data_IF_282837758961
#
_entry.id   IF_282837758961
#
_cell.length_a   1.000
_cell.length_b   1.000
_cell.length_c   1.000
_cell.angle_alpha   90.00
_cell.angle_beta   90.00
_cell.angle_gamma   90.00
#
_symmetry.space_group_name_H-M   'P 1'
#
loop_
_entity.id
_entity.type
_entity.pdbx_description
1 polymer ?
#
# COMPACT_ATOMS: atom_id res chain seq x y z
N UNK A 1 -4.59 23.45 5.42
CA UNK A 1 -5.71 22.17 4.77
C UNK A 1 -5.57 22.25 3.04
N UNK A 2 -4.89 20.88 2.25
CA UNK A 2 -5.29 21.34 0.54
C UNK A 2 -6.42 20.71 0.54
N UNK A 3 -7.31 21.08 -0.35
CA UNK A 3 -8.35 20.62 -0.95
C UNK A 3 -8.34 18.88 -1.65
N UNK A 4 -8.37 17.78 -1.42
CA UNK A 4 -8.27 16.55 -2.24
C UNK A 4 -9.26 17.02 -3.09
N UNK A 5 -8.49 16.20 -4.62
CA UNK A 5 -9.42 16.09 -5.68
C UNK A 5 -10.74 15.70 -5.48
N UNK A 6 -11.38 16.11 -5.93
CA UNK A 6 -13.05 15.09 -6.33
C UNK A 6 -12.58 14.18 -7.50
N UNK A 7 -12.29 13.20 -7.36
CA UNK A 7 -12.68 12.07 -8.65
C UNK A 7 -13.41 11.90 -8.77
N UNK A 8 -14.41 12.89 -10.07
CA UNK A 8 -15.48 12.63 -10.42
C UNK A 8 -15.19 11.73 -11.53
N UNK A 9 -15.93 10.59 -11.58
CA UNK A 9 -15.36 9.90 -12.55
C UNK A 9 -16.77 9.68 -13.58
N UNK A 10 -16.68 10.85 -14.59
CA UNK A 10 -17.04 10.73 -15.59
C UNK A 10 -17.98 9.44 -16.06
N UNK A 11 -19.20 8.99 -15.89
CA UNK A 11 -19.74 7.95 -16.79
C UNK A 11 -21.49 8.39 -17.08
N UNK A 12 -22.11 8.52 -18.28
CA UNK A 12 -23.33 9.08 -18.60
C UNK A 12 -24.44 7.33 -18.59
N UNK A 13 -25.55 7.75 -18.51
CA UNK A 13 -25.95 6.26 -17.92
C UNK A 13 -27.40 5.87 -18.66
N UNK A 14 -27.68 4.53 -18.38
CA UNK A 14 -29.41 4.10 -18.44
C UNK A 14 -29.04 2.45 -17.95
N UNK A 15 -30.48 2.36 -16.80
CA UNK A 15 -31.13 1.50 -16.28
C UNK A 15 -30.79 0.04 -15.91
N UNK A 16 -31.17 -0.11 -14.36
CA UNK A 16 -31.85 -1.29 -13.81
C UNK A 16 -30.22 -2.46 -13.85
N UNK A 17 -30.70 -2.81 -12.09
CA UNK A 17 -31.50 -2.98 -10.99
C UNK A 17 -30.55 -2.63 -9.64
N UNK A 18 -30.71 -1.54 -8.81
CA UNK A 18 -30.64 -1.71 -7.50
C UNK A 18 -31.39 -2.57 -6.32
N UNK A 19 -30.53 -3.16 -5.73
CA UNK A 19 -30.74 -4.12 -4.62
C UNK A 19 -31.37 -2.99 -3.22
N UNK A 20 -32.12 -2.18 -3.07
CA UNK A 20 -32.56 -1.79 -2.29
C UNK A 20 -33.77 -2.76 -1.47
N UNK A 21 -33.45 -3.40 -0.40
CA UNK A 21 -34.86 -4.27 0.10
C UNK A 21 -35.59 -2.77 1.02
N UNK A 22 -36.71 -2.20 0.09
CA UNK A 22 -37.29 -1.29 1.69
C UNK A 22 -38.69 -2.23 1.05
N UNK A 23 -39.38 -2.76 2.06
CA UNK A 23 -40.78 -2.92 2.44
C UNK A 23 -41.93 -2.01 1.66
N UNK A 24 -42.37 -1.65 0.79
CA UNK A 24 -43.80 -0.68 0.38
C UNK A 24 -44.76 -0.85 1.19
N UNK A 25 -45.34 -0.47 2.22
CA UNK A 25 -46.38 -0.56 2.55
C UNK A 25 -47.15 0.85 2.04
N UNK A 26 -48.28 0.28 1.17
CA UNK A 26 -48.12 2.04 0.59
C UNK A 26 -49.07 2.85 1.55
N UNK A 27 -49.29 4.07 1.88
CA UNK A 27 -50.21 5.05 2.44
C UNK A 27 -49.99 6.58 2.27
N UNK A 28 -50.91 7.22 1.58
CA UNK A 28 -50.80 8.08 1.04
C UNK A 28 -50.76 9.50 1.71
N UNK A 29 -50.30 10.80 1.31
CA UNK A 29 -50.17 11.79 1.59
C UNK A 29 -49.24 12.47 2.89
N UNK A 30 -48.57 13.60 2.55
CA UNK A 30 -48.75 14.65 3.55
C UNK A 30 -47.39 14.64 4.32
N UNK A 31 -46.57 15.43 3.68
CA UNK A 31 -45.37 16.00 4.72
C UNK A 31 -44.29 15.41 4.96
N UNK A 32 -42.83 15.17 4.21
CA UNK A 32 -41.78 14.74 4.32
C UNK A 32 -41.05 15.44 4.92
N UNK A 33 -41.38 15.46 6.56
CA UNK A 33 -40.51 16.65 7.13
C UNK A 33 -39.15 16.06 7.72
N UNK A 34 -38.14 15.63 6.19
CA UNK A 34 -36.69 15.02 6.79
C UNK A 34 -35.67 15.31 5.48
N UNK A 35 -35.44 16.87 5.76
CA UNK A 35 -34.10 17.04 5.38
C UNK A 35 -32.98 17.48 6.15
N UNK A 36 -33.08 15.69 6.62
CA UNK A 36 -31.46 15.60 7.47
C UNK A 36 -30.76 14.32 6.84
N UNK A 37 -31.14 14.09 5.27
CA UNK A 37 -30.13 12.64 4.60
C UNK A 37 -29.48 13.41 3.35
N UNK A 38 -29.26 14.41 3.58
CA UNK A 38 -28.06 15.44 2.66
C UNK A 38 -26.87 14.93 2.30
N UNK A 39 -26.47 13.90 2.62
CA UNK A 39 -25.31 13.45 2.02
C UNK A 39 -24.76 12.14 1.54
N UNK A 40 -25.67 11.49 0.79
CA UNK A 40 -25.96 10.49 0.21
C UNK A 40 -25.01 10.97 -0.69
N UNK A 41 -23.48 10.65 -1.13
CA UNK A 41 -22.54 10.53 -2.11
C UNK A 41 -22.52 9.53 -2.90
N UNK A 42 -22.84 9.26 -4.26
CA UNK A 42 -22.93 8.37 -4.89
C UNK A 42 -21.35 8.06 -5.01
N UNK A 43 -20.59 6.82 -4.34
CA UNK A 43 -19.39 6.13 -4.27
C UNK A 43 -18.48 5.74 -5.45
N UNK A 44 -18.98 4.73 -6.20
CA UNK A 44 -18.53 4.11 -6.88
C UNK A 44 -19.84 3.50 -8.07
N UNK A 45 -19.25 3.05 -9.35
CA UNK A 45 -19.84 2.91 -10.56
C UNK A 45 -18.96 1.34 -11.10
N UNK A 46 -18.95 0.12 -10.57
CA UNK A 46 -18.81 -0.82 -11.11
C UNK A 46 -19.26 -1.51 -12.73
N UNK A 47 -18.65 -1.75 -13.86
CA UNK A 47 -19.60 -2.69 -14.71
C UNK A 47 -18.77 -4.19 -14.88
N UNK A 48 -19.68 -5.11 -15.50
CA UNK A 48 -19.25 -6.17 -15.64
C UNK A 48 -18.93 -6.66 -17.35
N UNK A 49 -18.03 -7.23 -17.46
CA UNK A 49 -17.18 -7.12 -18.43
C UNK A 49 -16.96 -8.97 -19.68
N UNK A 50 -18.54 -9.20 -18.84
CA UNK A 50 -18.88 -10.55 -19.44
C UNK A 50 -20.52 -10.34 -19.98
N UNK A 51 -20.93 -9.46 -21.37
CA UNK A 51 -22.23 -9.89 -21.71
C UNK A 51 -21.94 -9.40 -23.54
N UNK A 52 -21.32 -10.77 -24.26
CA UNK A 52 -20.93 -10.82 -25.80
C UNK A 52 -22.64 -10.47 -26.39
N UNK A 53 -23.43 -9.70 -25.79
CA UNK A 53 -25.33 -9.65 -26.33
C UNK A 53 -25.14 -7.81 -27.16
N UNK A 54 -25.63 -8.01 -28.23
CA UNK A 54 -25.26 -6.69 -28.89
C UNK A 54 -26.91 -5.68 -28.48
N UNK A 55 -27.46 -6.07 -27.71
CA UNK A 55 -28.63 -5.10 -27.76
C UNK A 55 -29.38 -4.78 -26.03
N UNK A 56 -28.02 -5.16 -24.99
CA UNK A 56 -28.62 -5.23 -23.78
C UNK A 56 -26.93 -4.45 -23.03
N UNK A 57 -27.67 -2.90 -22.55
CA UNK A 57 -26.29 -2.74 -21.73
C UNK A 57 -25.68 -3.13 -20.44
N UNK A 58 -25.00 -3.46 -20.29
CA UNK A 58 -24.37 -4.61 -19.10
C UNK A 58 -24.91 -3.88 -18.28
N UNK A 59 -24.96 -4.64 -16.76
CA UNK A 59 -25.31 -4.13 -15.63
C UNK A 59 -24.36 -2.92 -15.00
N UNK A 60 -24.46 -1.91 -14.30
CA UNK A 60 -23.80 -1.05 -13.42
C UNK A 60 -24.39 -1.01 -11.77
N UNK A 61 -23.35 -1.38 -10.92
CA UNK A 61 -23.64 -1.65 -9.46
C UNK A 61 -22.79 -0.09 -9.12
N UNK A 62 -24.07 0.64 -8.15
CA UNK A 62 -23.74 1.73 -7.22
C UNK A 62 -23.71 1.48 -5.79
N UNK A 63 -22.59 1.59 -5.03
CA UNK A 63 -22.21 1.31 -3.58
C UNK A 63 -22.88 3.10 -3.33
N UNK A 64 -23.70 3.00 -2.11
CA UNK A 64 -23.66 3.97 -1.68
C UNK A 64 -23.95 4.04 0.25
N UNK A 65 -22.79 4.74 0.58
CA UNK A 65 -22.41 4.75 2.23
C UNK A 65 -22.93 6.41 2.24
N UNK A 66 -23.42 6.30 3.88
CA UNK A 66 -23.08 7.64 4.76
C UNK A 66 -22.28 8.08 4.77
N UNK A 67 -21.10 7.54 4.83
CA UNK A 67 -19.87 7.36 5.45
C UNK A 67 -18.70 8.26 3.92
N UNK A 68 -17.78 9.15 4.51
CA UNK A 68 -16.85 9.40 3.60
C UNK A 68 -15.61 8.06 3.40
N UNK A 69 -15.49 7.83 2.26
CA UNK A 69 -14.27 6.91 2.10
C UNK A 69 -12.83 7.72 1.66
N UNK A 70 -12.23 7.63 2.72
CA UNK A 70 -10.67 7.84 2.91
C UNK A 70 -9.61 7.47 1.87
N UNK A 71 -9.60 5.90 1.18
CA UNK A 71 -8.80 5.40 0.42
C UNK A 71 -9.28 4.05 -0.38
N UNK A 72 -9.46 4.07 -1.99
CA UNK A 72 -9.87 2.89 -2.98
C UNK A 72 -8.85 2.51 -3.42
N UNK A 73 -8.49 0.96 -3.52
CA UNK A 73 -7.46 0.15 -4.03
C UNK A 73 -8.40 -1.19 -4.63
N UNK A 74 -7.36 -1.50 -5.50
CA UNK A 74 -8.33 -3.31 -6.59
C UNK A 74 -7.01 -3.77 -6.71
N UNK A 75 -7.59 -5.06 -6.41
CA UNK A 75 -6.50 -6.26 -7.10
C UNK A 75 -7.25 -7.55 -7.43
N UNK A 76 -6.14 -8.78 -7.82
CA UNK A 76 -6.95 -10.09 -8.23
C UNK A 76 -6.00 -11.28 -7.84
N UNK A 77 -6.90 -11.90 -7.31
CA UNK A 77 -6.57 -13.72 -7.09
C UNK A 77 -6.64 -14.78 -7.92
N UNK A 78 -6.35 -16.02 -8.10
CA UNK A 78 -6.87 -16.79 -8.44
C UNK A 78 -7.45 -17.63 -7.25
N UNK A 79 -8.81 -18.40 -7.64
CA UNK A 79 -9.26 -19.08 -6.91
C UNK A 79 -9.05 -20.50 -7.65
N UNK A 80 -8.33 -21.35 -6.59
CA UNK A 80 -8.43 -22.95 -7.14
C UNK A 80 -9.72 -24.02 -7.20
N UNK A 81 -10.38 -23.96 -8.24
CA UNK A 81 -11.97 -24.92 -7.70
C UNK A 81 -11.82 -25.94 -8.50
N UNK A 82 -12.35 -27.38 -7.94
CA UNK A 82 -12.29 -28.56 -8.69
C UNK A 82 -12.25 -28.56 -10.47
N UNK A 83 -11.50 -28.36 -11.05
CA UNK A 83 -11.61 -28.37 -12.65
C UNK A 83 -11.46 -26.98 -13.47
N UNK A 84 -11.23 -26.24 -12.87
CA UNK A 84 -11.04 -24.73 -13.35
C UNK A 84 -9.86 -23.67 -12.47
N UNK A 85 -9.50 -23.00 -12.84
CA UNK A 85 -8.66 -21.57 -12.16
C UNK A 85 -9.83 -20.37 -12.49
N UNK A 86 -10.23 -19.97 -11.88
CA UNK A 86 -10.76 -18.21 -11.74
C UNK A 86 -10.11 -17.24 -11.16
N UNK A 87 -10.06 -16.22 -11.99
CA UNK A 87 -9.71 -14.78 -11.52
C UNK A 87 -10.78 -14.25 -10.79
N UNK A 88 -10.60 -14.27 -9.40
CA UNK A 88 -11.20 -13.14 -8.65
C UNK A 88 -11.09 -11.97 -8.06
N UNK A 89 -11.78 -10.69 -8.83
CA UNK A 89 -11.30 -9.37 -9.12
C UNK A 89 -12.19 -8.46 -8.02
N UNK A 90 -11.24 -8.21 -7.30
CA UNK A 90 -12.01 -7.21 -5.50
C UNK A 90 -11.87 -5.82 -5.60
N UNK A 91 -12.46 -4.71 -5.39
CA UNK A 91 -11.76 -3.58 -4.73
C UNK A 91 -12.19 -3.83 -2.99
N UNK A 92 -11.18 -3.28 -2.06
CA UNK A 92 -11.13 -2.42 -1.21
C UNK A 92 -11.27 -0.98 -1.17
N UNK A 93 -11.68 -0.31 0.06
CA UNK A 93 -12.23 1.06 0.17
C UNK A 93 -12.17 1.28 1.75
N UNK A 94 -12.28 2.34 2.21
CA UNK A 94 -11.64 2.40 3.78
C UNK A 94 -12.80 3.73 3.65
N UNK A 95 -13.16 3.81 4.93
CA UNK A 95 -13.91 4.99 5.32
C UNK A 95 -13.09 6.22 6.26
N UNK A 96 -13.72 7.03 6.85
CA UNK A 96 -13.22 8.05 7.98
C UNK A 96 -13.05 7.67 8.92
N UNK A 97 -13.84 6.67 9.06
CA UNK A 97 -14.08 6.05 10.96
C UNK A 97 -13.22 4.55 10.82
N UNK A 98 -12.16 4.29 9.90
CA UNK A 98 -11.74 2.99 9.90
C UNK A 98 -12.36 1.87 9.45
N UNK A 99 -13.23 1.90 9.31
CA UNK A 99 -13.93 0.37 8.57
C UNK A 99 -13.56 0.30 7.14
N UNK A 100 -13.07 -1.32 6.66
CA UNK A 100 -12.72 -1.38 5.36
C UNK A 100 -13.51 -2.52 4.90
N UNK A 101 -14.09 -1.93 3.36
CA UNK A 101 -15.40 -2.97 2.78
C UNK A 101 -14.26 -3.75 1.63
N UNK A 102 -14.72 -4.53 1.74
CA UNK A 102 -14.45 -5.18 0.65
C UNK A 102 -15.64 -5.84 -0.49
N UNK A 103 -15.01 -5.48 -1.60
CA UNK A 103 -16.08 -5.76 -2.86
C UNK A 103 -15.82 -5.95 -4.04
N UNK A 104 -16.49 -7.28 -4.17
CA UNK A 104 -16.36 -7.72 -5.58
C UNK A 104 -16.17 -7.31 -6.91
N UNK A 105 -15.99 -7.27 -8.05
CA UNK A 105 -16.30 -7.10 -9.55
C UNK A 105 -17.72 -6.76 -9.88
N UNK A 106 -18.31 -7.30 -9.09
CA UNK A 106 -19.66 -7.34 -9.37
C UNK A 106 -20.48 -6.25 -8.16
N UNK A 107 -19.58 -5.65 -7.96
CA UNK A 107 -20.05 -4.62 -6.07
C UNK A 107 -21.13 -5.29 -5.31
N UNK A 108 -20.84 -6.60 -4.88
CA UNK A 108 -21.05 -6.98 -3.59
C UNK A 108 -20.04 -7.82 -2.72
N UNK A 109 -20.43 -7.10 -1.42
CA UNK A 109 -19.92 -7.47 -0.50
C UNK A 109 -19.71 -9.25 -0.43
N UNK A 110 -18.21 -9.32 -0.38
CA UNK A 110 -18.07 -10.77 -0.13
C UNK A 110 -17.38 -11.50 1.01
N UNK A 111 -16.70 -10.35 2.14
CA UNK A 111 -16.73 -10.74 3.34
C UNK A 111 -17.27 -9.25 4.14
N UNK A 112 -17.36 -9.87 5.57
CA UNK A 112 -17.90 -8.83 6.21
C UNK A 112 -16.93 -7.59 6.38
N UNK A 113 -17.32 -6.29 7.23
CA UNK A 113 -16.16 -5.12 6.90
C UNK A 113 -15.31 -5.22 7.83
N UNK A 114 -14.08 -5.11 7.90
CA UNK A 114 -12.94 -5.19 8.45
C UNK A 114 -12.85 -3.58 9.56
N UNK A 115 -13.29 -3.40 10.48
CA UNK A 115 -13.50 -2.24 11.85
C UNK A 115 -12.08 -1.93 12.03
N UNK A 116 -11.19 -1.07 12.25
CA UNK A 116 -10.20 -0.50 12.55
C UNK A 116 -10.21 0.93 13.66
N UNK A 117 -11.42 1.09 13.81
CA UNK A 117 -11.96 2.29 14.43
C UNK A 117 -10.92 3.48 14.42
N UNK A 118 -9.82 3.40 13.42
CA UNK A 118 -9.07 4.85 12.89
C UNK A 118 -8.97 4.55 11.39
N UNK A 119 -8.94 5.94 10.86
CA UNK A 119 -8.62 6.07 9.64
C UNK A 119 -7.29 5.89 9.17
N UNK A 120 -7.53 5.61 7.96
CA UNK A 120 -6.53 5.38 7.31
C UNK A 120 -5.56 6.09 6.31
N UNK A 121 -4.35 5.84 6.44
CA UNK A 121 -3.18 6.85 5.54
C UNK A 121 -2.94 6.50 4.13
N UNK A 122 -3.13 4.78 4.54
CA UNK A 122 -2.32 3.96 3.46
C UNK A 122 -3.43 2.46 2.98
N UNK A 123 -4.16 2.25 1.95
CA UNK A 123 -4.87 1.07 2.16
C UNK A 123 -4.13 0.53 0.67
N UNK A 124 -3.43 -0.76 0.75
CA UNK A 124 -2.94 -1.37 -0.64
C UNK A 124 -3.40 -2.68 -0.88
N UNK A 125 -3.79 -2.99 -2.33
CA UNK A 125 -4.16 -4.20 -2.21
C UNK A 125 -3.25 -5.08 -3.53
N UNK A 126 -2.76 -6.13 -3.45
CA UNK A 126 -2.10 -6.94 -4.25
C UNK A 126 -2.26 -8.17 -4.20
N UNK A 127 -2.82 -8.80 -4.75
CA UNK A 127 -2.96 -10.22 -4.98
C UNK A 127 -4.11 -11.06 -4.22
N UNK A 128 -3.92 -11.52 -3.72
CA UNK A 128 -5.38 -11.72 -2.68
C UNK A 128 -4.75 -11.38 -1.33
N UNK A 129 -4.03 -10.25 -0.85
CA UNK A 129 -3.59 -9.42 -0.03
C UNK A 129 -4.15 -8.03 -0.04
N UNK A 130 -4.44 -8.00 1.18
CA UNK A 130 -4.79 -6.53 1.65
C UNK A 130 -3.86 -5.54 2.62
N UNK A 131 -3.25 -4.95 2.93
CA UNK A 131 -2.52 -3.78 4.18
C UNK A 131 -2.95 -2.42 4.14
N UNK A 132 -3.41 -2.78 5.29
CA UNK A 132 -3.97 -1.03 5.81
C UNK A 132 -2.60 -0.29 6.58
N UNK A 133 -2.18 0.90 6.61
CA UNK A 133 -1.66 1.53 7.26
C UNK A 133 -2.23 2.68 8.24
N UNK A 134 -2.32 2.33 9.43
CA UNK A 134 -3.11 3.89 10.35
C UNK A 134 -3.04 4.94 10.39
N UNK A 135 -3.80 5.79 11.15
CA UNK A 135 -3.43 7.05 10.79
C UNK A 135 -2.24 7.06 11.98
N UNK A 136 -2.29 6.08 12.99
CA UNK A 136 -1.54 6.46 14.02
C UNK A 136 -0.09 5.59 13.95
N UNK A 137 -0.13 5.13 12.58
CA UNK A 137 1.24 3.91 12.11
C UNK A 137 1.35 2.80 12.76
N UNK A 138 0.17 2.48 12.41
CA UNK A 138 0.00 1.18 12.96
C UNK A 138 -0.47 0.68 11.54
N UNK A 139 0.48 -0.98 11.83
CA UNK A 139 0.29 -2.00 10.04
C UNK A 139 -0.53 -3.16 10.08
N UNK A 140 -1.42 -3.62 9.41
CA UNK A 140 -2.60 -4.83 9.67
C UNK A 140 -2.56 -5.12 7.76
N UNK A 141 -2.01 -6.33 7.90
CA UNK A 141 -2.60 -7.19 6.48
C UNK A 141 -3.74 -8.41 6.85
N UNK A 142 -3.86 -8.51 5.39
CA UNK A 142 -4.82 -10.21 5.58
C UNK A 142 -4.44 -10.30 4.42
N UNK A 143 -5.11 -11.76 4.32
CA UNK A 143 -5.03 -12.91 3.47
C UNK A 143 -6.11 -12.97 2.80
N UNK A 144 -7.20 -12.27 2.14
CA UNK A 144 -8.54 -12.55 2.15
C UNK A 144 -8.86 -13.94 1.18
N UNK A 145 -7.95 -14.68 0.27
CA UNK A 145 -7.96 -16.38 0.20
C UNK A 145 -8.35 -17.12 1.13
N UNK A 146 -7.27 -17.03 1.98
CA UNK A 146 -7.68 -17.96 3.26
C UNK A 146 -8.50 -17.51 4.69
N UNK A 147 -8.66 -16.39 4.52
CA UNK A 147 -9.67 -15.56 5.30
C UNK A 147 -8.49 -15.12 6.92
N UNK A 148 -7.19 -14.87 6.48
CA UNK A 148 -6.19 -14.47 7.75
C UNK A 148 -5.69 -13.74 7.86
N UNK A 149 -5.47 -13.04 9.39
CA UNK A 149 -4.50 -12.37 9.30
C UNK A 149 -2.94 -12.23 9.41
N UNK A 150 -2.54 -11.78 8.61
CA UNK A 150 -0.74 -11.86 7.88
C UNK A 150 -0.17 -10.96 9.10
N UNK A 151 -0.66 -9.87 9.46
CA UNK A 151 0.00 -8.78 10.41
C UNK A 151 -1.22 -8.51 11.32
N UNK A 152 -0.58 -8.77 12.65
CA UNK A 152 -2.10 -7.48 13.19
C UNK A 152 -1.82 -6.34 13.83
N UNK A 153 -1.52 -5.20 13.88
CA UNK A 153 -1.06 -3.84 14.60
C UNK A 153 0.12 -3.69 15.09
N UNK A 154 0.40 -4.07 13.86
CA UNK A 154 2.41 -3.37 14.11
C UNK A 154 3.07 -2.30 13.91
N UNK A 155 3.54 -1.64 14.98
CA UNK A 155 3.85 -0.39 15.14
C UNK A 155 5.34 -0.33 13.92
N UNK A 156 4.85 1.34 12.77
CA UNK A 156 5.95 2.17 12.08
C UNK A 156 7.12 2.36 12.95
N UNK A 157 6.69 2.93 14.11
CA UNK A 157 7.65 3.68 15.37
C UNK A 157 8.84 2.90 15.51
N UNK A 158 9.66 1.94 15.17
CA UNK A 158 11.06 1.40 14.92
C UNK A 158 11.57 1.86 13.96
N UNK A 159 10.95 2.08 12.78
CA UNK A 159 11.51 2.21 12.09
C UNK A 159 11.64 4.03 11.36
N UNK A 160 10.96 4.49 11.92
CA UNK A 160 11.09 5.95 12.24
C UNK A 160 12.36 6.81 13.13
N UNK A 161 11.76 6.00 14.15
CA UNK A 161 12.19 6.78 15.57
C UNK A 161 13.60 6.20 15.76
N UNK A 162 14.64 5.55 15.11
CA UNK A 162 15.82 5.27 14.79
C UNK A 162 16.44 6.46 14.15
N UNK A 163 16.27 7.20 13.37
CA UNK A 163 16.51 8.56 12.55
C UNK A 163 15.80 9.94 12.76
N UNK A 164 15.58 9.83 14.82
CA UNK A 164 15.08 10.55 15.16
C UNK A 164 16.23 11.61 16.12
N UNK A 165 16.36 12.73 16.37
CA UNK A 165 17.16 13.16 17.02
C UNK A 165 16.59 14.12 18.14
N UNK A 166 17.32 14.21 19.34
CA UNK A 166 16.37 14.90 20.31
C UNK A 166 16.91 16.22 20.47
N UNK A 167 16.43 17.60 19.74
CA UNK A 167 16.54 18.60 19.74
C UNK A 167 16.29 19.57 21.49
N UNK A 168 17.62 19.62 22.05
CA UNK A 168 17.45 20.30 23.56
C UNK A 168 17.11 21.29 23.86
N UNK A 169 17.26 22.17 22.73
CA UNK A 169 16.86 23.50 22.33
C UNK A 169 15.10 23.37 23.03
N UNK A 170 14.84 23.02 21.89
CA UNK A 170 13.15 22.72 22.04
C UNK A 170 12.52 21.51 23.18
N UNK A 171 13.19 20.52 23.56
CA UNK A 171 12.78 20.00 24.03
C UNK A 171 12.04 18.87 23.55
N UNK A 172 12.47 18.38 22.15
CA UNK A 172 11.38 17.49 21.34
C UNK A 172 12.09 16.83 19.98
N UNK A 173 11.57 15.53 20.48
CA UNK A 173 12.51 14.84 19.03
C UNK A 173 11.51 15.38 17.97
N UNK A 174 13.17 15.71 16.90
CA UNK A 174 12.83 15.77 15.26
C UNK A 174 13.01 14.96 14.30
N UNK A 175 11.94 14.17 14.10
CA UNK A 175 12.34 12.80 12.95
C UNK A 175 13.01 13.88 11.71
N UNK A 176 13.91 12.97 11.32
CA UNK A 176 14.72 13.52 9.79
C UNK A 176 14.49 12.41 9.00
N UNK A 177 13.21 11.46 9.12
CA UNK A 177 12.43 10.71 7.86
C UNK A 177 11.27 10.63 7.45
N UNK A 178 10.88 10.46 6.61
CA UNK A 178 9.77 10.54 6.32
C UNK A 178 9.16 9.03 5.35
N UNK A 179 8.13 8.06 5.52
CA UNK A 179 7.50 6.94 5.20
C UNK A 179 7.49 7.79 3.38
N UNK A 180 8.01 6.99 2.21
CA UNK A 180 7.85 7.77 1.05
C UNK A 180 7.22 6.55 -0.13
N UNK A 181 7.49 5.63 0.12
CA UNK A 181 6.39 4.49 -0.28
C UNK A 181 6.49 3.33 0.35
N UNK A 182 5.35 2.48 0.16
CA UNK A 182 4.73 1.58 0.61
C UNK A 182 4.19 0.49 -0.58
N UNK A 183 4.98 -0.89 -0.27
CA UNK A 183 4.80 -1.64 -1.41
C UNK A 183 4.29 -2.99 -0.46
N UNK A 184 3.82 -4.04 -1.96
CA UNK A 184 3.05 -4.98 -0.84
C UNK A 184 4.07 -6.42 -1.12
N UNK A 185 3.93 -7.51 -0.90
CA UNK A 185 5.12 -8.40 -0.87
C UNK A 185 4.30 -9.67 -1.28
N UNK A 186 4.85 -10.98 -1.92
CA UNK A 186 4.41 -11.92 -1.99
C UNK A 186 3.50 -12.80 -0.83
N UNK A 187 4.01 -12.47 0.17
CA UNK A 187 3.72 -12.74 1.41
C UNK A 187 2.99 -12.10 2.33
N UNK A 188 2.04 -10.94 1.62
CA UNK A 188 1.10 -9.81 1.94
C UNK A 188 1.59 -9.11 2.88
N UNK A 189 3.42 -9.30 3.20
CA UNK A 189 3.73 -8.28 4.53
C UNK A 189 4.43 -7.17 3.97
N UNK A 190 4.36 -5.87 4.13
CA UNK A 190 5.09 -4.63 3.58
C UNK A 190 6.44 -4.63 3.74
N UNK A 191 6.77 -3.38 2.65
CA UNK A 191 8.02 -3.16 2.38
C UNK A 191 7.87 -1.86 2.40
N UNK A 192 8.27 -1.12 3.51
CA UNK A 192 7.99 0.46 3.73
C UNK A 192 9.90 0.96 3.06
N UNK A 193 9.92 2.17 2.67
CA UNK A 193 11.29 2.49 2.00
C UNK A 193 10.40 4.41 2.21
N UNK A 194 11.60 5.06 3.33
CA UNK A 194 12.25 5.81 4.32
C UNK A 194 12.30 6.82 3.13
N UNK A 195 12.61 8.53 3.21
CA UNK A 195 13.12 9.39 2.32
C UNK A 195 14.74 9.22 2.46
N UNK A 196 15.39 8.73 3.45
CA UNK A 196 16.39 8.74 3.46
C UNK A 196 16.83 7.17 3.04
N UNK A 197 15.99 6.77 1.83
CA UNK A 197 16.42 5.54 1.03
C UNK A 197 16.48 4.06 1.57
N UNK A 198 16.34 4.37 2.81
CA UNK A 198 16.28 2.58 3.65
C UNK A 198 15.10 2.05 3.09
N UNK A 199 15.18 1.25 3.17
CA UNK A 199 14.17 -0.14 3.26
C UNK A 199 13.64 -1.05 4.13
N UNK A 200 12.61 -0.70 4.43
CA UNK A 200 12.61 -2.13 5.51
C UNK A 200 11.59 -3.73 5.27
N UNK A 201 11.58 -4.74 5.64
CA UNK A 201 10.43 -5.76 5.02
C UNK A 201 9.88 -5.92 6.62
N UNK A 202 8.95 -5.99 6.91
CA UNK A 202 8.36 -6.80 8.27
C UNK A 202 8.02 -8.38 7.74
N UNK A 203 8.94 -9.41 8.59
CA UNK A 203 8.98 -10.79 8.44
C UNK A 203 8.20 -11.39 9.40
N UNK A 204 7.09 -11.85 9.04
CA UNK A 204 5.71 -12.25 10.13
C UNK A 204 6.48 -13.84 10.46
N UNK A 205 7.38 -14.44 10.11
CA UNK A 205 8.31 -16.15 11.10
C UNK A 205 8.93 -14.97 12.15
N UNK A 206 9.72 -13.72 11.70
CA UNK A 206 10.48 -13.27 13.38
C UNK A 206 9.62 -12.04 14.04
N UNK A 207 8.29 -12.03 13.49
CA UNK A 207 7.79 -10.63 14.09
C UNK A 207 8.16 -9.75 14.64
N UNK A 208 8.89 -8.96 13.36
CA UNK A 208 10.14 -8.40 13.61
C UNK A 208 10.02 -7.76 11.96
N UNK A 209 11.06 -6.23 12.13
CA UNK A 209 11.08 -5.03 10.77
C UNK A 209 12.39 -5.71 10.83
N UNK A 210 12.56 -5.96 9.29
CA UNK A 210 14.33 -6.30 9.13
C UNK A 210 14.61 -5.25 8.22
N UNK A 211 16.12 -4.59 8.16
CA UNK A 211 16.56 -3.68 7.30
C UNK A 211 17.04 -4.85 6.26
N UNK A 212 16.28 -4.72 5.03
CA UNK A 212 16.42 -5.39 3.39
C UNK A 212 17.18 -4.79 2.83
N UNK A 213 17.51 -3.01 3.06
CA UNK A 213 18.39 -2.25 2.20
C UNK A 213 19.25 -0.43 2.97
N UNK A 214 19.94 -0.61 3.32
CA UNK A 214 20.75 0.30 3.64
C UNK A 214 21.35 1.24 2.57
N UNK A 215 21.36 2.37 1.96
CA UNK A 215 21.83 2.96 0.51
C UNK A 215 23.13 3.01 1.23
N UNK A 216 23.70 3.33 2.17
CA UNK A 216 25.06 3.32 2.94
C UNK A 216 26.09 2.38 2.27
N UNK A 217 25.37 1.06 1.83
CA UNK A 217 25.79 -0.19 1.01
C UNK A 217 26.46 0.16 -0.17
N UNK A 218 25.25 1.19 -0.92
CA UNK A 218 26.05 1.54 -2.22
C UNK A 218 27.46 2.45 -2.50
N UNK A 219 27.73 3.21 -1.49
CA UNK A 219 28.71 4.08 -2.14
C UNK A 219 29.73 3.02 -1.93
N UNK A 220 29.77 2.11 -1.52
CA UNK A 220 31.10 1.35 -1.36
C UNK A 220 30.76 -0.50 -2.29
N UNK A 221 29.91 0.04 -2.83
CA UNK A 221 30.05 -1.53 -4.24
C UNK A 221 29.96 -1.01 -5.49
N UNK A 222 30.75 -1.72 -6.04
CA UNK A 222 30.26 -1.25 -7.70
C UNK A 222 28.85 -2.17 -8.51
N UNK A 223 28.89 -1.15 -9.23
CA UNK A 223 27.66 -1.13 -10.17
C UNK A 223 27.03 -2.79 -10.32
N UNK A 224 28.18 -3.23 -11.13
CA UNK A 224 28.38 -5.07 -10.73
C UNK A 224 27.49 -5.98 -10.13
N UNK A 225 28.25 -5.88 -8.91
CA UNK A 225 27.96 -6.32 -7.88
C UNK A 225 26.32 -6.18 -7.40
N UNK A 226 26.34 -4.80 -7.24
CA UNK A 226 24.51 -4.52 -6.93
C UNK A 226 23.66 -4.92 -8.09
N UNK A 227 24.03 -5.27 -9.17
CA UNK A 227 22.76 -5.95 -9.68
C UNK A 227 22.76 -6.86 -10.11
N UNK A 228 24.02 -7.73 -9.92
CA UNK A 228 24.33 -9.56 -9.56
C UNK A 228 22.97 -9.77 -7.95
N UNK A 229 23.08 -9.09 -7.55
CA UNK A 229 22.31 -9.16 -6.00
C UNK A 229 20.79 -8.72 -6.32
N UNK A 230 20.60 -7.68 -7.16
CA UNK A 230 18.75 -7.84 -6.83
C UNK A 230 18.17 -8.84 -8.18
N UNK A 231 19.18 -9.65 -8.79
CA UNK A 231 17.79 -10.25 -10.34
C UNK A 231 16.98 -10.67 -9.53
N UNK A 232 16.32 -11.31 -8.35
CA UNK A 232 15.58 -12.03 -7.90
C UNK A 232 13.78 -11.35 -8.05
N UNK A 233 14.40 -9.79 -7.04
CA UNK A 233 13.11 -9.60 -6.51
C UNK A 233 13.08 -8.33 -7.30
N UNK A 234 11.94 -8.32 -7.77
CA UNK A 234 11.67 -6.87 -9.33
C UNK A 234 11.00 -5.57 -8.85
N UNK A 235 11.18 -5.82 -7.35
CA UNK A 235 11.07 -4.14 -6.98
C UNK A 235 12.12 -3.46 -5.94
N UNK A 236 12.67 -4.47 -5.47
CA UNK A 236 13.87 -4.15 -5.13
C UNK A 236 14.88 -3.93 -6.03
N UNK A 237 14.90 -4.37 -7.17
CA UNK A 237 15.72 -4.31 -8.82
C UNK A 237 15.41 -2.95 -9.21
N UNK A 238 13.80 -2.52 -8.95
CA UNK A 238 13.25 -1.05 -9.66
C UNK A 238 14.11 -0.28 -8.57
N UNK A 239 14.21 -0.50 -7.26
CA UNK A 239 14.30 0.36 -6.16
C UNK A 239 15.99 0.82 -6.37
N UNK A 240 16.87 -0.07 -6.29
CA UNK A 240 18.15 -0.30 -6.39
C UNK A 240 18.62 0.66 -7.88
N UNK A 241 17.86 0.41 -8.71
CA UNK A 241 18.76 1.20 -10.15
C UNK A 241 17.81 2.42 -10.15
N UNK A 242 17.01 2.72 -9.42
CA UNK A 242 16.48 4.11 -8.95
C UNK A 242 17.44 5.27 -8.31
N UNK A 243 17.95 4.95 -6.94
CA UNK A 243 18.72 4.68 -6.09
C UNK A 243 20.59 4.90 -6.59
N UNK A 244 20.62 4.28 -7.22
CA UNK A 244 22.50 4.16 -8.29
C UNK A 244 21.73 5.58 -9.09
N UNK A 245 20.90 5.94 -10.21
CA UNK A 245 20.65 7.06 -10.35
C UNK A 245 20.33 7.99 -9.76
N UNK A 246 20.13 8.27 -8.74
CA UNK A 246 19.88 9.26 -7.50
C UNK A 246 21.30 9.40 -7.18
N UNK A 247 21.94 8.38 -7.04
CA UNK A 247 23.56 8.43 -6.11
C UNK A 247 24.21 9.38 -7.61
N UNK A 248 24.42 8.80 -8.57
CA UNK A 248 25.01 9.36 -9.92
C UNK A 248 25.03 10.78 -9.81
N UNK A 249 23.53 11.38 -9.84
CA UNK A 249 23.03 12.49 -9.95
C UNK A 249 23.65 13.68 -8.89
N UNK A 250 24.02 12.92 -7.31
CA UNK A 250 24.12 13.76 -6.74
C UNK A 250 25.91 13.91 -6.61
N UNK A 251 26.30 12.91 -7.25
CA UNK A 251 27.51 12.75 -7.17
C UNK A 251 27.99 13.93 -8.33
N UNK A 252 27.69 14.03 -9.81
CA UNK A 252 27.93 15.40 -10.66
C UNK A 252 27.68 16.50 -10.24
N UNK A 253 26.64 16.46 -9.24
CA UNK A 253 26.13 17.92 -8.42
C UNK A 253 27.43 18.02 -7.52
N UNK A 254 27.29 17.46 -6.27
CA UNK A 254 28.94 17.81 -5.70
C UNK A 254 30.26 18.00 -6.67
N UNK A 255 30.53 17.32 -7.86
CA UNK A 255 31.84 17.56 -8.13
C UNK A 255 31.51 18.53 -8.95
N UNK A 256 30.55 19.78 -9.17
CA UNK A 256 30.51 21.24 -9.47
C UNK A 256 30.59 22.03 -8.87
N UNK A 257 30.20 21.76 -7.31
CA UNK A 257 29.49 22.46 -6.07
C UNK A 257 31.31 22.64 -5.13
N UNK A 258 31.60 21.15 -4.61
CA UNK A 258 33.26 21.24 -4.21
C UNK A 258 34.23 20.80 -4.43
N UNK A 259 35.04 21.29 -4.89
CA UNK A 259 36.78 21.25 -4.99
C UNK A 259 37.66 20.77 -3.57
N UNK A 260 37.07 19.90 -2.92
CA UNK A 260 37.54 18.91 -1.95
C UNK A 260 37.18 18.10 -1.21
N UNK A 261 37.32 16.80 -1.14
CA UNK A 261 36.78 15.99 -0.32
C UNK A 261 37.73 14.91 0.57
N UNK A 262 38.04 15.02 1.79
CA UNK A 262 39.35 14.19 2.43
C UNK A 262 38.15 13.14 2.89
N UNK A 263 37.58 12.60 2.00
CA UNK A 263 36.74 11.53 3.14
C UNK A 263 37.36 10.48 3.85
N UNK A 264 37.13 10.15 5.05
CA UNK A 264 38.00 9.08 5.31
C UNK A 264 37.69 7.84 5.20
N UNK A 265 38.43 6.96 3.85
CA UNK A 265 37.79 5.81 3.01
C UNK A 265 37.54 4.72 3.94
N UNK A 266 36.95 3.71 4.34
CA UNK A 266 36.67 2.84 5.16
C UNK A 266 37.84 1.34 4.28
N UNK A 267 38.84 1.15 5.34
CA UNK A 267 39.88 0.07 5.21
C UNK A 267 39.39 -0.99 4.29
N UNK A 268 39.83 -1.79 3.61
CA UNK A 268 39.61 -2.55 2.99
C UNK A 268 39.04 -3.56 3.10
N UNK A 269 39.47 -4.26 4.18
CA UNK A 269 39.11 -5.40 5.42
C UNK A 269 37.57 -5.24 5.76
N UNK A 270 36.97 -3.69 6.24
CA UNK A 270 35.63 -3.52 5.93
C UNK A 270 35.21 -3.41 5.21
N UNK A 271 35.26 -3.12 3.97
CA UNK A 271 34.38 -3.18 2.81
C UNK A 271 34.29 -4.16 2.32
N UNK A 272 35.43 -5.78 2.50
CA UNK A 272 35.12 -6.60 2.32
C UNK A 272 33.67 -7.46 3.32
N UNK A 273 33.96 -7.24 4.73
CA UNK A 273 33.32 -7.65 5.47
C UNK A 273 31.66 -7.24 5.08
N UNK A 274 31.69 -6.09 5.10
CA UNK A 274 30.35 -5.65 4.59
C UNK A 274 29.75 -6.06 2.98
N UNK A 275 30.48 -6.33 2.19
CA UNK A 275 30.45 -7.24 1.01
C UNK A 275 29.54 -8.27 1.14
N UNK A 276 29.98 -9.12 2.30
CA UNK A 276 29.60 -10.45 2.63
C UNK A 276 28.52 -10.43 3.62
N UNK A 277 28.20 -9.41 4.19
CA UNK A 277 27.07 -9.41 5.62
C UNK A 277 25.92 -8.25 4.22
N UNK A 278 25.82 -7.74 3.54
CA UNK A 278 25.28 -7.47 2.45
C UNK A 278 24.59 -8.91 1.23
N UNK A 279 25.94 -9.44 0.98
CA UNK A 279 25.84 -11.06 0.49
C UNK A 279 24.54 -11.50 1.16
N UNK A 280 24.82 -11.76 2.16
CA UNK A 280 23.88 -12.82 3.24
C UNK A 280 22.59 -12.03 3.47
N UNK A 281 22.46 -10.27 3.52
CA UNK A 281 21.45 -10.33 3.71
C UNK A 281 20.42 -10.36 2.31
N UNK A 282 20.38 -9.77 1.27
CA UNK A 282 20.13 -10.45 -0.02
C UNK A 282 20.24 -11.93 -0.16
N UNK A 283 21.05 -12.38 -0.21
CA UNK A 283 20.31 -14.22 -0.04
C UNK A 283 19.41 -14.62 1.45
N UNK A 284 19.28 -14.11 2.04
CA UNK A 284 17.76 -14.25 3.17
C UNK A 284 16.70 -13.64 2.57
N UNK A 285 16.89 -12.42 1.65
CA UNK A 285 15.42 -11.60 0.87
C UNK A 285 15.07 -12.67 -0.23
N UNK A 286 16.00 -13.12 -0.66
CA UNK A 286 16.00 -14.21 -2.06
C UNK A 286 14.99 -15.35 -1.53
N UNK A 287 15.81 -16.12 -0.65
CA UNK A 287 15.51 -17.70 0.12
C UNK A 287 14.16 -16.97 0.63
N UNK A 288 13.77 -16.51 0.83
CA UNK A 288 12.78 -16.22 1.37
C UNK A 288 11.03 -16.01 1.10
N UNK A 289 11.94 -15.93 -0.50
CA UNK A 289 10.37 -15.87 -1.91
C UNK A 289 10.02 -17.62 -2.21
#
# INVERSE_FOLDING_TARGET
MKIQPNVTIDYKPSLGDVLEIRSETKEDSGVSQFDEFDTISTVFSARSTKVEDMDTSPPVFQYFKNEKFSNVTNSSFIIEGPGAQMKFEYWALSTENGSIILLSDSGRQFRPSIELGVNLTHLIAKQEFVVAITYSGCVYSWDLKNGKSVIDNVSLAPLINQFSTFDPVKKRFNTSVKIVEVHVVENGCPLIILSNDNAFRYESKLDSWINVFDPWYLKHMNDVEVKKLFKSDRILKILVHRLLKKLRQDEVRTKITDGSENGNTPNDEMKKCMQISFQELAKCILDAN
#
